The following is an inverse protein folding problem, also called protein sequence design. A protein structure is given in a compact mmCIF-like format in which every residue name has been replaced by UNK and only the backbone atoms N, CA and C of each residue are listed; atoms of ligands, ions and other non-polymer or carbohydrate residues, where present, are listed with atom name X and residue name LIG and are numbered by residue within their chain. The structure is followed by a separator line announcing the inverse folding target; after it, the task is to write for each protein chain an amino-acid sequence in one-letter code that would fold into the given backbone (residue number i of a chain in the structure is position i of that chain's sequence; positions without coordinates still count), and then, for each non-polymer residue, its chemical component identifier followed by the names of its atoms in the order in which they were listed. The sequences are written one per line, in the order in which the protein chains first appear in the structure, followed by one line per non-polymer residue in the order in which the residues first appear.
data_IF_184977081347
#
_entry.id   IF_184977081347
#
_cell.length_a   1.000
_cell.length_b   1.000
_cell.length_c   1.000
_cell.angle_alpha   90.00
_cell.angle_beta   90.00
_cell.angle_gamma   90.00
#
_symmetry.space_group_name_H-M   'P 1'
#
loop_
_entity.id
_entity.type
_entity.pdbx_description
1 polymer ?
#
# COMPACT_ATOMS: atom_id res chain seq x y z
N UNK A 1 -36.30 -5.17 -5.44
CA UNK A 1 -36.28 -6.24 -4.32
C UNK A 1 -34.75 -7.02 -3.76
N UNK A 2 -34.26 -7.45 -5.04
CA UNK A 2 -33.05 -8.42 -4.64
C UNK A 2 -32.15 -7.43 -3.31
N UNK A 3 -31.70 -6.03 -3.78
CA UNK A 3 -31.07 -5.50 -2.55
C UNK A 3 -31.54 -4.99 -1.39
N UNK A 4 -32.11 -5.74 -1.05
CA UNK A 4 -32.59 -5.31 0.58
C UNK A 4 -32.13 -6.67 1.49
N UNK A 5 -32.57 -8.01 0.66
CA UNK A 5 -31.75 -9.16 1.45
C UNK A 5 -30.22 -9.29 1.86
N UNK A 6 -29.67 -8.24 0.94
CA UNK A 6 -27.64 -8.39 0.93
C UNK A 6 -27.86 -7.58 2.75
N UNK A 7 -28.72 -6.66 2.41
CA UNK A 7 -27.84 -5.78 3.80
C UNK A 7 -28.50 -6.11 5.03
N UNK A 8 -29.40 -7.27 4.97
CA UNK A 8 -29.85 -8.18 6.29
C UNK A 8 -28.92 -9.31 6.60
N UNK A 9 -28.22 -9.58 5.75
CA UNK A 9 -27.55 -10.52 6.21
C UNK A 9 -26.16 -9.73 6.92
N UNK A 10 -25.51 -8.82 6.54
CA UNK A 10 -24.47 -8.29 7.13
C UNK A 10 -24.83 -7.37 8.15
N UNK A 11 -26.23 -7.26 8.64
CA UNK A 11 -26.80 -7.22 10.03
C UNK A 11 -26.54 -8.28 10.87
N UNK A 12 -27.05 -9.15 10.28
CA UNK A 12 -26.90 -10.76 10.99
C UNK A 12 -25.38 -11.17 11.36
N UNK A 13 -24.72 -10.64 10.44
CA UNK A 13 -23.22 -10.93 10.34
C UNK A 13 -22.43 -10.57 11.88
N UNK A 14 -22.83 -9.11 11.78
CA UNK A 14 -22.12 -8.30 12.94
C UNK A 14 -22.71 -8.65 14.59
N UNK A 15 -24.13 -9.13 14.10
CA UNK A 15 -24.58 -9.67 15.34
C UNK A 15 -24.14 -10.28 15.95
N UNK A 16 -23.30 -11.80 15.13
CA UNK A 16 -22.46 -12.86 15.61
C UNK A 16 -21.66 -12.35 16.27
N UNK A 17 -20.59 -11.26 15.46
CA UNK A 17 -19.53 -11.03 16.08
C UNK A 17 -19.86 -9.95 17.34
N UNK A 18 -20.53 -9.83 17.58
CA UNK A 18 -21.15 -9.29 19.02
C UNK A 18 -21.66 -9.99 20.24
N UNK A 19 -22.04 -10.71 19.78
CA UNK A 19 -22.18 -11.86 20.68
C UNK A 19 -21.34 -12.69 21.40
N UNK A 20 -19.90 -12.60 20.57
CA UNK A 20 -18.65 -13.48 21.85
C UNK A 20 -18.23 -12.39 22.23
N UNK A 21 -18.78 -11.28 23.10
CA UNK A 21 -18.28 -10.37 24.28
C UNK A 21 -19.24 -9.79 24.94
N UNK A 22 -20.50 -10.75 25.09
CA UNK A 22 -21.30 -10.83 26.20
C UNK A 22 -21.45 -11.43 27.43
N UNK A 23 -19.88 -11.65 27.45
CA UNK A 23 -19.56 -12.28 28.83
C UNK A 23 -18.85 -11.80 29.97
N UNK A 24 -18.54 -10.01 29.61
CA UNK A 24 -17.47 -9.49 31.09
C UNK A 24 -18.09 -8.03 30.74
N UNK A 25 -18.76 -6.98 31.75
CA UNK A 25 -19.15 -5.59 31.68
C UNK A 25 -19.06 -5.09 30.60
N UNK A 26 -19.24 -5.30 29.06
CA UNK A 26 -18.87 -4.68 27.82
C UNK A 26 -19.40 -3.68 27.33
N UNK A 27 -17.97 -2.66 27.27
CA UNK A 27 -18.38 -1.83 26.63
C UNK A 27 -18.31 -2.21 24.96
N UNK A 28 -19.55 -1.67 23.84
CA UNK A 28 -19.78 -2.18 22.79
C UNK A 28 -18.60 -1.78 22.16
N UNK A 29 -17.97 -2.81 21.03
CA UNK A 29 -17.32 -2.02 20.10
C UNK A 29 -17.33 -1.03 19.03
N UNK A 30 -16.85 -0.23 19.11
CA UNK A 30 -16.77 0.74 18.24
C UNK A 30 -15.94 0.70 17.08
N UNK A 31 -16.91 0.72 15.71
CA UNK A 31 -15.89 0.64 14.22
C UNK A 31 -15.88 1.86 13.14
N UNK A 32 -15.35 1.87 12.71
CA UNK A 32 -14.66 2.38 11.97
C UNK A 32 -14.01 1.73 10.53
N UNK A 33 -14.74 2.42 9.56
CA UNK A 33 -14.27 1.68 8.36
C UNK A 33 -12.99 3.22 7.44
N UNK A 34 -12.13 2.51 6.75
CA UNK A 34 -11.30 3.08 6.25
C UNK A 34 -11.74 3.80 5.03
N UNK A 35 -11.49 4.73 4.29
CA UNK A 35 -11.52 5.38 3.42
C UNK A 35 -11.10 4.92 2.03
N UNK A 36 -11.67 3.87 1.43
CA UNK A 36 -13.24 3.84 0.50
C UNK A 36 -13.62 2.70 1.19
N UNK A 37 -13.78 2.13 1.97
CA UNK A 37 -13.82 1.01 2.91
C UNK A 37 -13.70 -0.67 2.68
N UNK A 38 -12.14 -0.21 2.74
CA UNK A 38 -11.30 -1.37 2.28
C UNK A 38 -10.69 -2.26 3.80
N UNK A 39 -11.25 -1.69 4.28
CA UNK A 39 -10.94 -1.74 6.03
C UNK A 39 -12.21 -1.86 7.11
N UNK A 40 -12.45 -2.65 8.08
CA UNK A 40 -12.71 -2.06 9.13
C UNK A 40 -12.54 -2.82 9.97
N UNK A 41 -12.11 -1.52 11.10
CA UNK A 41 -11.59 -1.51 12.09
C UNK A 41 -12.54 -1.20 13.74
N UNK A 42 -12.71 -2.38 14.49
CA UNK A 42 -12.87 -2.58 15.88
C UNK A 42 -12.42 -2.70 16.43
N UNK A 43 -12.64 -1.57 17.75
CA UNK A 43 -11.96 -1.79 19.12
C UNK A 43 -12.82 -1.08 20.41
N UNK A 44 -12.34 -1.38 22.08
CA UNK A 44 -13.14 -1.36 23.11
C UNK A 44 -12.95 0.33 23.04
N UNK A 45 -11.94 1.39 22.50
CA UNK A 45 -11.85 2.53 22.86
C UNK A 45 -12.15 3.25 20.77
N UNK A 46 -12.60 4.33 20.70
CA UNK A 46 -13.29 4.67 19.64
C UNK A 46 -11.57 6.04 19.30
N UNK A 47 -10.63 6.38 19.61
CA UNK A 47 -9.79 7.13 19.77
C UNK A 47 -8.75 6.04 18.46
N UNK A 48 -8.59 4.71 19.16
CA UNK A 48 -7.94 3.49 18.81
C UNK A 48 -8.16 2.66 17.77
N UNK A 49 -9.88 2.83 17.22
CA UNK A 49 -9.88 2.29 16.58
C UNK A 49 -10.01 3.25 15.07
N UNK A 50 -9.89 4.41 15.21
CA UNK A 50 -9.55 5.93 14.53
C UNK A 50 -7.93 5.65 14.04
N UNK A 51 -7.18 5.42 14.62
CA UNK A 51 -5.90 5.57 14.53
C UNK A 51 -5.55 4.72 13.88
N UNK A 52 -5.74 3.13 14.21
CA UNK A 52 -5.33 1.54 12.82
C UNK A 52 -6.62 2.31 11.57
N UNK A 53 -7.29 2.71 11.87
CA UNK A 53 -8.25 2.92 10.69
C UNK A 53 -7.82 3.95 9.98
N UNK A 54 -7.23 5.48 9.98
CA UNK A 54 -6.13 6.06 9.79
C UNK A 54 -4.93 5.31 9.01
N UNK A 55 -3.92 4.78 9.87
CA UNK A 55 -3.22 4.27 9.04
C UNK A 55 -3.26 2.99 8.21
N UNK A 56 -4.74 1.94 8.37
CA UNK A 56 -5.21 1.36 7.46
C UNK A 56 -5.49 2.12 5.99
N UNK A 57 -6.30 3.11 5.92
CA UNK A 57 -6.47 3.95 4.80
C UNK A 57 -4.93 4.59 4.00
N UNK A 58 -4.01 4.52 4.94
CA UNK A 58 -2.64 4.48 4.16
C UNK A 58 -1.99 3.29 3.75
N UNK A 59 -1.99 2.10 3.77
CA UNK A 59 -1.67 0.85 3.15
C UNK A 59 -2.42 0.82 2.13
N UNK A 60 -3.36 0.92 1.05
CA UNK A 60 -4.04 0.97 -0.06
C UNK A 60 -3.33 1.99 -1.24
N UNK A 61 -3.08 3.11 -0.92
CA UNK A 61 -2.03 3.59 -1.95
C UNK A 61 -0.68 3.07 -2.23
N UNK A 62 -0.15 2.61 -1.02
CA UNK A 62 1.17 2.39 -0.96
C UNK A 62 1.38 0.90 -1.51
N UNK A 63 0.50 0.05 -1.10
CA UNK A 63 0.57 -1.06 -1.35
C UNK A 63 -0.60 -1.88 -2.88
N UNK A 64 -0.97 -0.59 -3.25
CA UNK A 64 -2.08 -0.96 -4.91
C UNK A 64 -0.80 -1.37 -6.11
N UNK A 65 -0.06 -1.25 -5.96
CA UNK A 65 0.70 -1.24 -7.50
C UNK A 65 1.39 -2.64 -6.87
N UNK A 66 2.34 -2.44 -6.05
CA UNK A 66 3.57 -3.57 -5.80
C UNK A 66 2.43 -5.21 -5.62
N UNK A 67 1.11 -4.83 -5.04
CA UNK A 67 0.39 -6.28 -4.76
C UNK A 67 -0.47 -6.19 -5.99
N UNK A 68 -0.45 -5.44 -6.84
CA UNK A 68 -1.54 -5.90 -8.05
C UNK A 68 -2.91 -5.75 -7.94
N UNK A 69 -3.26 -4.44 -6.34
CA UNK A 69 -4.74 -4.63 -6.38
C UNK A 69 -5.66 -4.45 -7.12
N UNK A 70 -6.94 -5.43 -6.53
CA UNK A 70 -8.16 -5.02 -7.61
C UNK A 70 -8.73 -2.89 -7.20
N UNK A 71 -9.35 -2.66 -7.94
CA UNK A 71 -9.93 -1.23 -7.38
C UNK A 71 -10.95 -1.43 -6.01
N UNK A 72 -11.13 -2.81 -5.93
CA UNK A 72 -12.20 -3.00 -4.51
C UNK A 72 -12.22 -4.55 -4.85
N UNK A 73 -12.34 -4.82 -3.54
CA UNK A 73 -12.65 -6.29 -3.04
C UNK A 73 -14.35 -6.18 -2.45
N UNK A 74 -14.57 -7.43 -2.87
CA UNK A 74 -16.03 -8.39 -2.53
C UNK A 74 -16.50 -7.91 -0.74
N UNK A 75 -15.37 -7.70 -0.25
CA UNK A 75 -15.95 -7.58 1.10
C UNK A 75 -14.40 -7.34 2.11
N UNK A 76 -14.72 -5.79 3.20
CA UNK A 76 -13.25 -5.15 3.52
C UNK A 76 -12.53 -6.63 4.39
N UNK A 77 -11.30 -5.60 4.72
CA UNK A 77 -10.10 -6.70 5.89
C UNK A 77 -10.98 -6.57 7.20
N UNK A 78 -11.46 -7.56 7.48
CA UNK A 78 -12.14 -6.80 9.64
C UNK A 78 -10.66 -7.09 10.40
N UNK A 79 -10.22 -5.62 10.87
CA UNK A 79 -9.35 -5.74 12.00
C UNK A 79 -10.15 -5.39 13.46
N UNK A 80 -9.45 -6.63 13.97
CA UNK A 80 -10.03 -6.36 15.59
C UNK A 80 -8.81 -6.07 16.42
N UNK A 81 -9.31 -5.07 17.09
CA UNK A 81 -7.71 -4.52 18.38
C UNK A 81 -8.73 -5.46 19.44
N UNK A 82 -7.45 -6.18 20.33
CA UNK A 82 -8.05 -7.31 21.28
C UNK A 82 -7.07 -6.56 22.27
N UNK A 83 -7.45 -6.26 23.60
CA UNK A 83 -6.73 -6.27 24.85
C UNK A 83 -5.49 -7.37 25.20
N UNK A 84 -4.28 -6.44 25.31
CA UNK A 84 -2.97 -7.30 25.20
C UNK A 84 -3.29 -8.00 26.73
N UNK A 85 -3.90 -8.18 27.61
CA UNK A 85 -4.43 -8.39 28.49
C UNK A 85 -4.93 -9.87 28.60
N UNK A 86 -6.00 -9.56 27.22
CA UNK A 86 -7.29 -10.77 26.54
C UNK A 86 -6.19 -11.80 25.70
N UNK A 87 -5.26 -11.50 25.23
CA UNK A 87 -4.32 -12.07 24.12
C UNK A 87 -3.93 -13.28 24.56
N UNK A 88 -4.09 -14.79 24.36
CA UNK A 88 -3.24 -15.47 24.87
C UNK A 88 -2.30 -16.02 23.58
N UNK A 89 -1.75 -15.51 22.50
CA UNK A 89 -1.54 -16.09 21.77
C UNK A 89 0.61 -15.61 21.48
N UNK A 90 1.02 -16.25 21.10
CA UNK A 90 2.31 -15.82 20.74
C UNK A 90 2.35 -15.44 19.78
N UNK A 91 1.93 -15.06 18.77
CA UNK A 91 2.18 -13.89 17.93
C UNK A 91 1.54 -12.96 17.91
N UNK A 92 1.55 -11.41 17.91
CA UNK A 92 0.97 -10.00 18.37
C UNK A 92 -0.44 -10.20 17.65
N UNK A 93 -0.59 -10.53 16.34
CA UNK A 93 -1.61 -11.01 15.79
C UNK A 93 -1.68 -11.97 14.74
N UNK A 94 -2.82 -12.61 14.67
CA UNK A 94 -3.37 -13.01 13.68
C UNK A 94 -4.10 -12.89 12.39
N UNK A 95 -4.11 -13.51 11.84
CA UNK A 95 -5.30 -13.40 9.96
C UNK A 95 -5.93 -15.07 10.53
N UNK A 96 -6.98 -14.58 9.85
CA UNK A 96 -8.13 -15.83 9.44
C UNK A 96 -8.91 -15.59 8.61
N UNK A 97 -9.26 -16.74 7.50
CA UNK A 97 -10.09 -16.44 6.46
C UNK A 97 -11.17 -17.78 7.13
N UNK A 98 -12.33 -16.79 6.80
CA UNK A 98 -13.75 -17.59 7.28
C UNK A 98 -14.03 -18.57 6.62
N UNK A 99 -14.77 -19.35 6.21
CA UNK A 99 -15.75 -20.47 5.47
C UNK A 99 -15.97 -19.53 4.25
N UNK A 100 -16.87 -17.77 4.71
CA UNK A 100 -17.14 -17.48 3.78
C UNK A 100 -16.55 -16.34 3.02
N UNK A 101 -15.43 -16.41 3.15
CA UNK A 101 -14.32 -16.02 2.00
C UNK A 101 -13.57 -14.59 3.11
N UNK A 102 -14.30 -14.33 4.13
CA UNK A 102 -14.11 -12.94 4.82
C UNK A 102 -13.06 -13.45 5.54
N UNK A 103 -11.74 -12.27 5.59
CA UNK A 103 -10.31 -12.23 6.12
C UNK A 103 -10.15 -11.07 7.55
N UNK A 104 -10.17 -12.19 8.27
CA UNK A 104 -10.36 -11.59 9.69
C UNK A 104 -9.09 -11.19 10.68
N UNK A 105 -8.78 -10.16 11.06
CA UNK A 105 -7.28 -9.58 11.61
C UNK A 105 -7.58 -9.61 12.88
N UNK A 106 -6.91 -10.46 13.90
CA UNK A 106 -6.68 -9.83 15.23
C UNK A 106 -5.74 -9.29 15.54
N UNK A 107 -5.56 -7.97 16.63
CA UNK A 107 -4.07 -7.14 16.87
C UNK A 107 -4.48 -7.30 18.60
N UNK A 108 -3.29 -8.21 19.20
CA UNK A 108 -3.30 -7.85 20.88
C UNK A 108 -2.45 -6.03 20.58
N UNK A 109 -3.63 -5.35 21.25
CA UNK A 109 -3.39 -3.89 21.00
C UNK A 109 -3.40 -3.50 22.58
N UNK A 110 -2.43 -2.44 22.74
CA UNK A 110 -2.37 -1.54 24.07
C UNK A 110 -1.86 -0.23 23.65
N UNK A 111 -1.97 1.09 23.51
CA UNK A 111 -1.70 1.81 23.61
C UNK A 111 -0.05 2.23 23.34
N UNK A 112 0.86 1.03 23.35
CA UNK A 112 2.62 0.86 23.42
C UNK A 112 2.87 0.21 22.28
N UNK A 113 1.33 -0.47 22.04
CA UNK A 113 1.90 -1.44 20.93
C UNK A 113 2.51 -0.99 19.75
N UNK A 114 3.57 -1.54 18.68
CA UNK A 114 4.52 -0.81 18.28
C UNK A 114 3.78 -0.45 16.65
N UNK A 115 4.09 0.16 16.17
CA UNK A 115 3.25 0.39 14.82
C UNK A 115 3.47 -0.39 13.85
N UNK A 116 4.68 -0.73 14.07
CA UNK A 116 5.60 -2.19 12.50
C UNK A 116 4.45 -3.05 13.05
N UNK A 117 3.82 -3.54 14.49
CA UNK A 117 3.12 -4.45 14.70
C UNK A 117 1.69 -4.79 13.72
N UNK A 118 1.19 -3.72 14.14
CA UNK A 118 0.05 -3.36 13.26
C UNK A 118 0.01 -3.10 11.52
N UNK A 119 1.44 -2.17 11.06
CA UNK A 119 0.92 -2.49 9.37
C UNK A 119 1.91 -4.06 8.91
N UNK A 120 2.42 -4.64 10.14
CA UNK A 120 2.32 -6.07 9.95
C UNK A 120 0.84 -6.64 9.29
N UNK A 121 0.24 -6.44 10.31
CA UNK A 121 -1.29 -7.17 10.59
C UNK A 121 -2.03 -6.75 9.48
N UNK A 122 -2.15 -5.10 9.07
CA UNK A 122 -2.53 -5.11 8.04
C UNK A 122 -2.41 -5.96 6.79
N UNK A 123 -0.85 -5.79 6.74
CA UNK A 123 -0.27 -6.07 5.26
C UNK A 123 -0.42 -7.44 5.09
N UNK A 124 -0.40 -8.39 5.97
CA UNK A 124 -1.02 -9.94 6.06
C UNK A 124 -2.44 -9.87 5.75
N UNK A 125 -3.69 -9.26 6.53
CA UNK A 125 -4.88 -9.47 5.81
C UNK A 125 -4.85 -8.67 4.50
N UNK A 126 -4.48 -7.31 3.66
CA UNK A 126 -4.27 -7.42 2.41
C UNK A 126 -4.05 -8.42 1.55
N UNK A 127 -2.39 -9.20 1.91
CA UNK A 127 -1.84 -10.44 0.90
C UNK A 127 -3.23 -11.49 1.29
N UNK A 128 -4.24 -11.82 2.36
CA UNK A 128 -4.83 -13.62 2.55
C UNK A 128 -6.04 -12.91 1.63
N UNK A 129 -6.42 -11.64 1.90
CA UNK A 129 -7.80 -10.63 1.01
C UNK A 129 -7.61 -10.89 -0.50
N UNK A 130 -6.22 -10.72 -0.95
CA UNK A 130 -5.70 -11.07 -2.15
C UNK A 130 -5.82 -12.47 -2.64
N UNK A 131 -5.45 -13.08 -1.84
CA UNK A 131 -5.31 -14.42 -2.06
C UNK A 131 -6.73 -15.24 -2.34
N UNK A 132 -7.40 -14.80 -1.57
CA UNK A 132 -9.02 -15.53 -1.49
C UNK A 132 -9.64 -14.46 -2.80
N UNK A 133 -9.30 -13.55 -3.35
CA UNK A 133 -10.28 -12.53 -4.35
C UNK A 133 -9.28 -13.68 -5.37
N UNK A 134 -7.94 -14.08 -6.04
CA UNK A 134 -7.55 -15.00 -6.74
C UNK A 134 -7.97 -16.25 -6.65
N UNK A 135 -7.97 -16.99 -5.90
CA UNK A 135 -8.37 -18.13 -5.70
C UNK A 135 -9.33 -18.95 -4.86
N UNK A 136 -9.85 -18.35 -4.66
CA UNK A 136 -10.93 -18.40 -3.56
C UNK A 136 -10.68 -19.03 -1.86
N UNK A 137 -11.47 -19.41 -1.05
CA UNK A 137 -11.02 -20.39 -0.06
C UNK A 137 -10.87 -21.59 -0.14
N UNK A 138 -8.88 -21.72 0.17
CA UNK A 138 -8.82 -22.91 0.31
C UNK A 138 -7.82 -23.46 0.99
N UNK A 139 -7.34 -24.15 1.70
CA UNK A 139 -6.23 -24.53 2.67
C UNK A 139 -4.76 -24.33 2.52
N UNK A 140 -4.69 -24.20 1.45
CA UNK A 140 -3.49 -24.23 0.84
C UNK A 140 -2.88 -22.16 0.57
N UNK A 141 -3.71 -21.36 0.59
CA UNK A 141 -3.57 -19.68 0.68
C UNK A 141 -2.50 -19.88 2.01
N UNK A 142 -1.93 -18.98 1.29
CA UNK A 142 -0.36 -18.54 2.22
C UNK A 142 0.26 -17.28 2.11
N UNK A 143 0.65 -16.12 2.71
CA UNK A 143 1.69 -15.50 2.35
C UNK A 143 2.74 -15.73 3.07
N UNK A 144 4.10 -15.56 2.69
CA UNK A 144 5.22 -16.16 2.72
C UNK A 144 5.61 -14.58 3.66
N UNK A 145 6.16 -15.46 4.79
CA UNK A 145 6.82 -14.17 5.41
C UNK A 145 7.88 -13.11 4.98
N UNK A 146 8.69 -13.24 4.47
CA UNK A 146 9.49 -12.39 3.51
C UNK A 146 8.57 -11.35 2.51
N UNK A 147 7.69 -11.71 2.29
CA UNK A 147 6.66 -11.24 1.36
C UNK A 147 5.67 -9.90 2.13
N UNK A 148 5.16 -10.29 3.40
CA UNK A 148 5.19 -9.57 4.55
C UNK A 148 5.68 -8.35 4.85
N UNK A 149 7.03 -8.94 5.31
CA UNK A 149 8.17 -7.74 5.76
C UNK A 149 8.69 -6.94 4.48
N UNK A 150 8.50 -7.77 3.33
CA UNK A 150 9.12 -6.63 2.02
C UNK A 150 7.81 -5.34 1.71
N UNK A 151 6.70 -5.66 2.10
CA UNK A 151 5.35 -4.72 1.87
C UNK A 151 5.46 -3.51 3.14
N UNK A 152 5.61 -4.59 4.20
CA UNK A 152 5.84 -3.35 5.03
C UNK A 152 6.71 -2.28 5.32
N UNK A 153 8.09 -3.08 4.68
CA UNK A 153 9.09 -1.89 4.26
C UNK A 153 9.33 -1.19 3.06
N UNK A 154 8.15 -1.83 2.17
CA UNK A 154 8.44 -0.85 1.31
C UNK A 154 7.14 0.62 1.69
N UNK A 155 6.14 -0.12 2.04
CA UNK A 155 5.53 1.25 2.11
C UNK A 155 5.90 2.09 3.65
N UNK A 156 6.92 1.53 4.54
CA UNK A 156 7.68 2.83 5.31
C UNK A 156 8.79 3.54 4.68
N UNK A 157 9.31 3.00 3.83
CA UNK A 157 10.72 3.50 3.02
C UNK A 157 9.65 4.35 2.09
N UNK A 158 8.65 4.42 1.49
CA UNK A 158 7.55 5.36 0.80
C UNK A 158 7.17 6.38 1.29
N UNK A 159 6.61 5.76 2.70
CA UNK A 159 5.98 6.72 3.74
C UNK A 159 6.68 8.00 4.53
N UNK A 160 8.21 7.29 4.83
CA UNK A 160 9.06 7.90 5.63
C UNK A 160 10.46 7.83 4.66
N UNK A 161 11.11 9.45 4.08
CA UNK A 161 11.97 9.16 3.32
C UNK A 161 13.43 8.79 3.96
N UNK A 162 13.51 9.11 5.34
CA UNK A 162 14.35 8.44 6.47
C UNK A 162 14.88 6.90 6.39
N UNK A 163 13.67 6.50 6.91
CA UNK A 163 13.63 4.90 6.98
C UNK A 163 14.53 4.30 5.13
N UNK A 164 14.03 5.19 4.01
CA UNK A 164 14.93 4.49 2.76
C UNK A 164 16.34 5.09 2.98
N UNK A 165 16.84 6.13 3.42
CA UNK A 165 18.31 6.52 4.01
C UNK A 165 19.00 5.53 4.83
N UNK A 166 18.00 4.97 5.96
CA UNK A 166 18.54 3.91 7.12
C UNK A 166 18.39 2.33 6.86
N UNK A 167 17.57 1.87 5.60
CA UNK A 167 17.63 1.19 4.99
C UNK A 167 18.96 0.96 3.71
N UNK A 168 19.16 2.00 3.13
CA UNK A 168 20.50 1.83 2.58
C UNK A 168 21.53 2.10 3.18
N UNK A 169 21.79 2.47 4.61
CA UNK A 169 23.26 2.46 5.36
C UNK A 169 22.91 0.89 6.01
N UNK A 170 22.17 0.67 6.48
CA UNK A 170 21.90 -0.70 6.90
C UNK A 170 22.88 -1.86 5.84
N UNK A 171 22.22 -1.75 4.62
CA UNK A 171 22.20 -2.63 3.87
C UNK A 171 24.15 -2.80 2.95
N UNK A 172 24.43 -1.54 3.36
CA UNK A 172 25.74 -0.91 2.87
C UNK A 172 26.85 -1.64 3.98
N UNK A 173 26.25 -2.45 5.19
CA UNK A 173 27.09 -2.60 6.03
C UNK A 173 27.22 -4.30 6.04
N UNK A 174 26.07 -4.79 4.82
CA UNK A 174 25.45 -6.19 5.66
C UNK A 174 25.47 -7.38 3.91
N UNK A 175 26.03 -8.10 4.65
CA UNK A 175 25.62 -9.67 3.32
C UNK A 175 24.50 -9.51 3.08
N UNK A 176 24.11 -9.81 2.01
CA UNK A 176 22.43 -9.72 1.32
C UNK A 176 22.72 -11.26 1.88
N UNK A 177 21.38 -12.03 2.59
CA UNK A 177 20.92 -13.11 3.39
C UNK A 177 21.17 -13.89 1.29
N UNK A 178 21.22 -15.32 1.23
CA UNK A 178 20.79 -16.16 0.16
C UNK A 178 19.45 -16.52 0.11
N UNK A 179 19.63 -16.32 -1.56
CA UNK A 179 17.97 -16.04 -1.71
C UNK A 179 17.24 -17.15 -1.62
N UNK A 180 17.63 -18.12 -1.34
CA UNK A 180 16.57 -19.51 -1.04
C UNK A 180 16.54 -19.51 0.38
N UNK A 181 17.29 -18.87 1.42
CA UNK A 181 17.24 -18.77 2.95
C UNK A 181 16.03 -17.53 2.88
N UNK A 182 16.12 -16.73 2.04
CA UNK A 182 15.13 -15.68 2.08
C UNK A 182 13.68 -16.30 2.04
N UNK A 183 13.71 -16.71 0.58
CA UNK A 183 12.26 -17.19 -0.08
C UNK A 183 11.79 -18.31 0.98
N UNK A 184 12.37 -19.31 1.67
CA UNK A 184 12.09 -20.05 2.74
C UNK A 184 12.14 -19.67 4.30
N UNK A 185 12.12 -18.03 4.39
CA UNK A 185 11.74 -17.75 5.28
C UNK A 185 10.54 -17.96 6.06
N UNK A 186 10.32 -18.90 7.61
CA UNK A 186 9.31 -19.36 8.11
C UNK A 186 8.86 -18.25 9.29
N UNK A 187 7.54 -18.52 9.58
CA UNK A 187 6.75 -17.47 10.97
C UNK A 187 7.70 -18.23 12.13
N UNK A 188 7.78 -17.45 12.83
CA UNK A 188 8.28 -18.41 14.34
C UNK A 188 9.90 -18.69 14.43
N UNK A 189 10.82 -17.99 13.18
CA UNK A 189 11.73 -18.16 13.33
C UNK A 189 12.33 -16.70 13.74
N UNK A 190 13.86 -16.42 13.87
CA UNK A 190 14.07 -15.43 14.40
C UNK A 190 14.11 -14.49 13.50
N UNK A 191 13.61 -12.76 13.35
CA UNK A 191 13.81 -11.94 12.52
C UNK A 191 15.18 -10.92 12.35
N UNK A 192 16.36 -11.61 11.81
CA UNK A 192 17.53 -11.31 11.98
C UNK A 192 17.36 -9.48 10.56
N UNK A 193 18.21 -8.49 11.18
CA UNK A 193 18.03 -7.45 10.13
C UNK A 193 18.78 -8.21 8.68
N UNK A 194 19.49 -8.41 8.54
CA UNK A 194 19.18 -8.88 6.56
C UNK A 194 18.22 -9.79 6.18
N UNK A 195 17.52 -10.47 6.82
CA UNK A 195 16.52 -10.62 6.10
C UNK A 195 15.27 -9.89 5.96
N UNK A 196 14.93 -8.99 6.96
CA UNK A 196 14.35 -8.07 6.67
C UNK A 196 14.45 -6.74 5.66
N UNK A 197 15.57 -6.50 5.87
CA UNK A 197 16.40 -5.79 4.93
C UNK A 197 16.26 -5.74 3.16
N UNK A 198 16.37 -7.43 3.12
CA UNK A 198 16.65 -8.35 1.77
C UNK A 198 14.92 -8.59 1.31
N UNK A 199 14.42 -8.71 2.44
CA UNK A 199 12.84 -9.12 2.02
C UNK A 199 12.12 -7.13 1.33
N UNK A 200 12.47 -6.30 1.47
CA UNK A 200 12.20 -4.69 1.00
C UNK A 200 13.10 -5.06 -0.68
N UNK A 201 14.43 -5.49 -0.65
CA UNK A 201 15.60 -5.59 -2.01
C UNK A 201 14.63 -6.36 -2.69
N UNK A 202 14.35 -7.82 -2.14
CA UNK A 202 14.08 -8.71 -3.43
C UNK A 202 12.28 -7.82 -3.77
N UNK A 203 12.14 -7.10 -3.65
CA UNK A 203 10.32 -7.31 -3.68
C UNK A 203 10.86 -5.63 -4.44
N UNK A 204 11.77 -5.14 -4.35
CA UNK A 204 12.07 -3.81 -5.02
C UNK A 204 12.84 -4.03 -6.43
N UNK A 205 13.15 -5.11 -6.24
CA UNK A 205 14.10 -5.43 -7.81
C UNK A 205 13.14 -6.26 -8.49
N UNK A 206 12.23 -7.51 -7.82
CA UNK A 206 11.56 -8.07 -9.12
C UNK A 206 10.46 -7.33 -9.70
N UNK A 207 10.10 -6.05 -8.98
CA UNK A 207 8.98 -4.80 -9.40
C UNK A 207 9.47 -3.90 -10.25
N UNK A 208 11.07 -3.46 -10.24
CA UNK A 208 11.41 -3.05 -11.26
C UNK A 208 12.20 -3.47 -12.35
N UNK A 209 12.48 -4.95 -12.08
CA UNK A 209 13.00 -5.98 -12.84
C UNK A 209 11.87 -6.39 -13.71
N UNK A 210 10.61 -6.82 -13.16
CA UNK A 210 9.29 -7.19 -14.09
C UNK A 210 9.27 -6.44 -15.53
N UNK A 211 10.53 -5.92 -16.13
CA UNK A 211 9.95 -5.15 -17.31
C UNK A 211 9.27 -5.85 -18.14
N UNK A 212 8.81 -6.78 -18.26
CA UNK A 212 7.70 -7.41 -18.91
C UNK A 212 6.43 -7.26 -18.61
N UNK A 213 5.00 -6.86 -18.69
CA UNK A 213 3.95 -6.86 -17.86
C UNK A 213 3.40 -7.99 -17.79
N UNK A 214 3.32 -8.57 -16.55
CA UNK A 214 2.97 -10.09 -15.91
C UNK A 214 3.54 -10.74 -15.49
N UNK A 215 5.09 -10.79 -14.98
CA UNK A 215 6.13 -11.90 -14.41
C UNK A 215 5.82 -11.38 -13.43
N UNK A 216 5.71 -10.36 -12.80
CA UNK A 216 5.43 -10.40 -10.96
C UNK A 216 3.92 -10.58 -10.63
N UNK A 217 3.27 -10.00 -11.26
CA UNK A 217 1.59 -10.57 -10.98
C UNK A 217 1.52 -12.13 -10.85
N UNK A 218 2.03 -12.58 -11.94
CA UNK A 218 2.08 -14.38 -11.98
C UNK A 218 2.71 -14.55 -10.72
N UNK A 219 3.83 -14.23 -10.45
CA UNK A 219 4.75 -14.92 -9.51
C UNK A 219 4.19 -14.94 -8.23
N UNK A 220 3.19 -13.52 -7.49
CA UNK A 220 2.60 -12.96 -6.35
C UNK A 220 0.98 -13.88 -6.61
N UNK A 221 0.81 -14.08 -8.36
CA UNK A 221 -0.23 -14.98 -8.14
C UNK A 221 -0.27 -16.82 -7.58
N UNK A 222 0.92 -16.95 -7.71
CA UNK A 222 1.57 -18.52 -7.71
C UNK A 222 2.09 -18.83 -5.95
N UNK A 223 2.83 -17.82 -5.97
CA UNK A 223 2.68 -17.81 -3.97
C UNK A 223 1.61 -17.57 -3.37
N UNK A 224 0.42 -16.67 -3.64
CA UNK A 224 -0.61 -16.68 -2.57
C UNK A 224 -1.11 -17.84 -2.31
N UNK A 225 -0.82 -18.43 -3.90
CA UNK A 225 -1.56 -19.89 -4.29
C UNK A 225 -1.06 -21.25 -3.03
N UNK A 226 -0.19 -20.59 -2.32
CA UNK A 226 0.68 -21.73 -2.07
C UNK A 226 1.62 -22.24 -2.89
N UNK A 227 2.11 -22.17 -3.86
CA UNK A 227 3.20 -22.73 -4.94
C UNK A 227 4.57 -22.40 -3.81
N UNK A 228 5.51 -23.30 -3.55
CA UNK A 228 6.82 -22.92 -3.24
C UNK A 228 7.62 -22.02 -4.02
N UNK A 229 7.92 -20.77 -2.75
CA UNK A 229 8.44 -19.76 -3.31
C UNK A 229 9.88 -19.89 -4.67
N UNK A 230 10.75 -20.54 -4.66
CA UNK A 230 11.92 -21.14 -5.44
C UNK A 230 11.34 -21.64 -6.82
N UNK A 231 9.78 -22.71 -6.63
CA UNK A 231 9.43 -23.16 -8.44
C UNK A 231 8.31 -21.78 -8.56
N UNK A 232 7.80 -21.33 -7.96
CA UNK A 232 7.14 -19.85 -8.38
C UNK A 232 7.69 -18.98 -9.17
N UNK A 233 8.92 -18.49 -8.40
CA UNK A 233 9.99 -17.88 -8.89
C UNK A 233 10.65 -18.30 -10.31
N UNK A 234 10.85 -19.44 -10.62
CA UNK A 234 11.13 -20.42 -12.22
C UNK A 234 10.91 -20.10 -12.87
N UNK A 235 9.11 -20.53 -12.82
CA UNK A 235 7.66 -20.43 -13.46
C UNK A 235 7.35 -19.04 -13.69
N UNK A 236 7.42 -18.36 -13.05
CA UNK A 236 7.27 -17.18 -13.14
C UNK A 236 7.77 -16.10 -14.60
N UNK A 237 9.72 -16.34 -14.42
CA UNK A 237 10.20 -16.27 -14.97
C UNK A 237 10.94 -16.78 -15.70
N UNK A 238 10.97 -17.23 -16.75
CA UNK A 238 11.10 -18.87 -17.77
C UNK A 238 12.29 -17.59 -18.37
N UNK A 239 13.43 -18.51 -18.76
CA UNK A 239 14.53 -18.45 -19.05
C UNK A 239 15.84 -17.51 -18.36
N UNK A 240 15.14 -16.80 -17.64
CA UNK A 240 16.60 -16.10 -16.88
C UNK A 240 16.76 -17.04 -15.44
N UNK A 241 16.70 -18.11 -15.02
CA UNK A 241 16.61 -17.94 -13.65
C UNK A 241 17.10 -19.98 -13.71
N UNK A 242 17.37 -20.67 -14.54
CA UNK A 242 17.41 -21.90 -15.10
C UNK A 242 18.04 -22.59 -13.70
N UNK A 243 18.59 -22.65 -12.85
CA UNK A 243 19.30 -23.08 -11.49
C UNK A 243 19.77 -22.15 -10.45
N UNK A 244 20.02 -23.24 -9.33
CA UNK A 244 20.00 -21.98 -8.29
C UNK A 244 21.54 -21.28 -7.90
N UNK A 245 22.48 -21.56 -8.59
CA UNK A 245 23.31 -20.15 -9.37
C UNK A 245 22.91 -19.28 -9.73
N UNK A 246 22.37 -19.41 -10.94
CA UNK A 246 21.95 -18.14 -11.67
C UNK A 246 21.30 -17.42 -10.99
N UNK A 247 20.11 -17.64 -10.07
CA UNK A 247 19.07 -17.26 -9.41
C UNK A 247 19.89 -16.19 -8.81
N UNK A 248 20.98 -16.76 -7.54
CA UNK A 248 22.02 -16.46 -6.51
C UNK A 248 22.55 -15.09 -7.01
N UNK A 249 23.37 -15.58 -8.05
CA UNK A 249 24.12 -14.59 -9.11
C UNK A 249 23.38 -13.27 -9.17
N UNK A 250 21.79 -13.47 -9.65
CA UNK A 250 20.95 -12.74 -9.93
C UNK A 250 20.58 -11.60 -8.28
N UNK A 251 20.17 -12.67 -7.63
CA UNK A 251 19.93 -11.74 -6.43
C UNK A 251 21.21 -10.69 -5.70
N UNK A 252 22.56 -11.78 -6.13
CA UNK A 252 23.72 -10.80 -5.38
C UNK A 252 23.39 -9.60 -6.25
N UNK A 253 23.70 -9.85 -7.47
CA UNK A 253 24.27 -8.45 -8.63
C UNK A 253 22.75 -7.44 -8.21
N UNK A 254 21.55 -7.67 -8.31
CA UNK A 254 20.27 -6.57 -7.79
C UNK A 254 20.65 -5.96 -6.66
N UNK A 255 20.82 -6.72 -5.37
CA UNK A 255 21.46 -6.20 -4.23
C UNK A 255 23.07 -4.97 -4.60
N UNK A 256 23.93 -5.40 -5.22
CA UNK A 256 24.89 -4.21 -5.07
C UNK A 256 24.32 -3.57 -6.01
N UNK A 257 23.45 -3.13 -7.31
CA UNK A 257 22.86 -2.40 -7.99
C UNK A 257 22.04 -1.33 -7.65
N UNK A 258 20.99 -1.99 -6.50
CA UNK A 258 20.16 -0.91 -5.71
C UNK A 258 20.74 -0.59 -4.19
N UNK A 259 22.10 -1.13 -3.75
CA UNK A 259 22.41 -0.74 -2.85
C UNK A 259 23.27 0.57 -3.32
N UNK A 260 23.82 0.65 -4.32
CA UNK A 260 24.02 2.32 -5.29
C UNK A 260 23.31 2.72 -5.66
N UNK A 261 22.00 2.42 -5.67
CA UNK A 261 21.28 3.53 -6.84
C UNK A 261 21.51 5.00 -6.30
N UNK A 262 21.50 6.01 -6.65
CA UNK A 262 21.05 6.97 -5.89
C UNK A 262 19.97 7.54 -5.19
N UNK A 263 19.00 6.68 -6.09
CA UNK A 263 17.73 6.80 -5.77
C UNK A 263 16.86 6.05 -6.19
N UNK A 264 16.02 5.23 -5.36
CA UNK A 264 15.09 3.97 -5.52
C UNK A 264 14.69 4.76 -6.48
N UNK A 265 13.58 3.40 -6.96
CA UNK A 265 12.42 4.06 -8.02
C UNK A 265 11.51 4.53 -7.82
N UNK A 266 11.58 5.75 -7.77
CA UNK A 266 10.20 6.34 -7.41
C UNK A 266 8.68 5.96 -7.86
N UNK A 267 8.29 6.03 -7.35
CA UNK A 267 6.57 5.92 -8.40
C UNK A 267 6.90 6.19 -9.73
N UNK A 268 5.92 5.38 -10.77
CA UNK A 268 5.80 5.34 -11.73
C UNK A 268 5.01 6.71 -12.40
N UNK A 269 4.89 7.12 -13.31
CA UNK A 269 4.48 8.43 -13.74
C UNK A 269 3.07 8.46 -13.37
N UNK A 270 2.55 7.25 -13.86
CA UNK A 270 1.08 7.09 -13.89
C UNK A 270 1.09 6.92 -12.61
N UNK A 271 1.28 6.31 -11.37
CA UNK A 271 1.42 6.26 -10.10
C UNK A 271 0.99 7.81 -9.48
N UNK A 272 1.94 8.57 -10.04
CA UNK A 272 2.07 9.62 -9.34
C UNK A 272 1.16 10.60 -9.94
N UNK A 273 0.88 10.84 -10.99
CA UNK A 273 -0.49 11.31 -11.19
C UNK A 273 -1.65 10.55 -10.51
N UNK A 274 -2.17 9.34 -10.11
CA UNK A 274 -2.89 8.67 -9.46
C UNK A 274 -2.96 9.89 -8.00
N UNK A 275 -2.09 9.21 -7.62
CA UNK A 275 -1.74 10.22 -6.12
C UNK A 275 -1.84 11.58 -5.76
N UNK A 276 -1.83 12.07 -7.23
CA UNK A 276 -1.36 13.72 -7.06
C UNK A 276 -2.83 14.07 -7.05
N UNK A 277 -3.81 13.19 -8.03
CA UNK A 277 -4.82 13.89 -8.26
C UNK A 277 -5.87 13.58 -7.28
N UNK A 278 -5.87 12.33 -6.02
CA UNK A 278 -6.15 12.42 -4.99
C UNK A 278 -6.17 13.18 -4.22
N UNK A 279 -4.85 13.87 -4.05
CA UNK A 279 -4.91 15.07 -3.10
C UNK A 279 -5.80 16.46 -3.84
N UNK A 280 -6.24 16.58 -4.94
CA UNK A 280 -6.80 17.61 -5.44
C UNK A 280 -8.38 16.96 -5.02
N UNK A 281 -8.52 16.00 -4.81
CA UNK A 281 -10.00 15.60 -4.68
C UNK A 281 -10.56 15.82 -3.36
N UNK A 282 -11.61 17.14 -3.14
CA UNK A 282 -11.72 17.34 -1.85
C UNK A 282 -13.38 16.71 -1.73
N UNK A 283 -13.54 15.62 -0.76
CA UNK A 283 -14.86 15.05 -0.60
C UNK A 283 -15.00 16.01 0.63
N UNK A 284 -16.14 17.09 0.44
CA UNK A 284 -17.05 17.06 1.64
C UNK A 284 -18.65 16.87 2.17
N UNK A 285 -18.80 15.96 2.91
CA UNK A 285 -20.10 15.48 3.40
C UNK A 285 -21.12 16.61 3.72
N UNK A 286 -22.05 17.28 3.23
CA UNK A 286 -23.33 18.59 3.21
C UNK A 286 -24.80 17.87 3.50
N UNK A 287 -24.95 17.90 4.13
CA UNK A 287 -26.40 17.33 4.53
C UNK A 287 -27.02 15.66 4.37
N UNK A 288 -25.48 15.25 4.42
CA UNK A 288 -25.47 13.61 4.41
C UNK A 288 -25.46 13.02 2.46
N UNK A 289 -24.79 13.57 2.23
CA UNK A 289 -24.50 13.60 0.43
C UNK A 289 -22.66 14.21 0.46
N UNK A 290 -22.02 13.37 -0.42
CA UNK A 290 -20.83 13.83 -0.83
C UNK A 290 -20.73 14.34 -1.73
N UNK A 291 -19.82 16.11 -1.76
CA UNK A 291 -20.16 16.59 -3.02
C UNK A 291 -18.52 16.70 -2.89
N UNK A 292 -18.02 16.45 -3.89
CA UNK A 292 -16.77 16.67 -4.80
C UNK A 292 -16.62 18.04 -4.71
N UNK A 293 -15.71 18.82 -4.34
CA UNK A 293 -15.13 20.49 -4.47
C UNK A 293 -13.83 20.83 -5.33
N UNK A 294 -13.68 21.52 -6.84
CA UNK A 294 -12.32 21.53 -6.75
C UNK A 294 -11.66 22.58 -6.21
N UNK A 295 -10.36 22.25 -6.36
CA UNK A 295 -8.84 23.28 -5.60
C UNK A 295 -9.71 24.76 -5.62
N UNK A 296 -9.82 25.32 -6.45
CA UNK A 296 -10.51 26.59 -6.38
C UNK A 296 -11.63 26.79 -5.62
N UNK A 297 -12.65 26.32 -5.30
CA UNK A 297 -13.73 26.78 -4.41
C UNK A 297 -13.32 25.77 -2.94
N UNK A 298 -12.67 24.97 -2.81
CA UNK A 298 -11.85 24.72 -1.54
C UNK A 298 -11.11 26.03 -0.88
N UNK A 299 -10.18 26.31 -1.83
CA UNK A 299 -9.52 27.62 -1.30
C UNK A 299 -9.97 29.16 -0.99
N UNK A 300 -11.61 29.53 -2.04
CA UNK A 300 -12.58 30.26 -0.98
C UNK A 300 -13.04 29.64 0.40
N UNK A 301 -13.52 28.84 0.49
CA UNK A 301 -13.59 28.27 1.93
C UNK A 301 -12.50 28.38 2.95
N UNK A 302 -11.14 28.51 2.54
CA UNK A 302 -10.24 28.42 3.41
C UNK A 302 -9.97 29.17 4.99
N UNK A 303 -11.35 29.96 4.93
CA UNK A 303 -11.75 30.04 6.38
C UNK A 303 -12.77 29.54 7.51
N UNK A 304 -12.87 28.37 6.85
CA UNK A 304 -13.96 27.49 7.54
C UNK A 304 -12.59 26.33 8.31
N UNK A 305 -13.08 26.28 9.80
CA UNK A 305 -12.28 25.51 10.23
C UNK A 305 -12.26 23.95 9.59
N UNK A 306 -13.23 23.05 9.22
CA UNK A 306 -13.04 21.93 8.95
C UNK A 306 -12.21 21.92 7.34
N UNK A 307 -12.56 22.97 6.39
CA UNK A 307 -11.45 23.41 5.25
C UNK A 307 -10.03 23.84 5.48
N UNK A 308 -9.65 24.45 6.38
CA UNK A 308 -8.16 24.90 7.04
C UNK A 308 -7.81 23.51 7.35
N UNK A 309 -8.25 22.21 8.49
CA UNK A 309 -7.40 21.33 8.68
C UNK A 309 -7.38 20.73 7.51
N UNK A 310 -8.22 20.59 6.74
CA UNK A 310 -8.15 19.65 5.17
C UNK A 310 -6.95 20.38 4.71
N UNK A 311 -6.61 21.50 3.89
CA UNK A 311 -6.05 21.80 3.38
C UNK A 311 -4.36 22.18 4.13
N UNK A 312 -4.35 22.08 5.67
CA UNK A 312 -3.37 21.53 6.03
C UNK A 312 -2.67 20.29 6.27
N UNK A 313 -3.80 19.22 6.38
CA UNK A 313 -3.30 17.72 5.71
C UNK A 313 -3.10 17.42 4.81
N UNK A 314 -3.75 17.96 3.91
CA UNK A 314 -3.16 17.68 2.57
C UNK A 314 -1.73 18.81 1.70
N UNK A 315 -1.50 19.49 2.36
CA UNK A 315 -0.27 20.43 2.24
C UNK A 315 0.64 19.52 2.70
N UNK A 316 0.81 19.01 3.67
CA UNK A 316 1.68 18.00 4.38
C UNK A 316 1.98 16.64 3.57
N UNK A 317 0.60 16.45 3.53
CA UNK A 317 0.70 14.95 2.31
C UNK A 317 1.84 15.35 1.45
N UNK A 318 1.26 16.28 0.36
CA UNK A 318 1.80 16.47 -0.92
C UNK A 318 3.44 16.26 -0.43
N UNK A 319 3.91 17.07 0.11
CA UNK A 319 5.39 17.64 1.25
C UNK A 319 6.20 16.25 1.02
N UNK A 320 5.42 15.55 1.84
CA UNK A 320 5.98 13.69 2.03
C UNK A 320 6.12 13.06 0.64
N UNK A 321 5.19 13.72 -0.49
CA UNK A 321 5.06 12.76 -1.79
C UNK A 321 6.36 13.02 -2.70
N UNK A 322 6.94 14.30 -2.49
CA UNK A 322 8.14 15.29 -3.22
C UNK A 322 8.55 14.00 -3.78
N UNK A 323 9.72 13.61 -2.90
CA UNK A 323 10.61 12.85 -2.61
C UNK A 323 10.23 11.19 -3.12
N UNK A 324 8.83 10.67 -4.02
CA UNK A 324 8.56 9.68 -3.85
C UNK A 324 7.99 9.64 -5.44
N UNK A 325 7.65 11.02 -5.94
CA UNK A 325 7.04 11.45 -7.03
C UNK A 325 7.92 11.18 -8.22
N UNK A 326 7.60 10.49 -9.16
CA UNK A 326 8.09 10.82 -10.32
C UNK A 326 8.87 11.79 -11.14
N UNK A 327 9.90 12.42 -11.72
CA UNK A 327 10.37 13.98 -11.98
C UNK A 327 9.18 14.13 -12.45
N UNK A 328 8.35 13.92 -13.30
CA UNK A 328 7.36 14.63 -14.21
C UNK A 328 6.28 15.39 -13.23
N UNK A 329 6.04 14.67 -12.32
CA UNK A 329 5.20 15.75 -11.52
C UNK A 329 5.55 16.54 -10.04
N UNK A 330 6.94 16.13 -10.14
CA UNK A 330 7.50 17.41 -8.93
C UNK A 330 6.83 18.65 -9.23
N UNK A 331 7.65 19.30 -10.75
CA UNK A 331 6.61 20.15 -10.35
C UNK A 331 5.11 21.07 -9.76
N UNK A 332 4.40 20.04 -10.50
CA UNK A 332 2.52 20.09 -10.45
C UNK A 332 2.88 20.26 -8.54
N UNK A 333 3.26 19.08 -8.16
CA UNK A 333 3.40 18.58 -6.58
C UNK A 333 3.67 19.58 -5.71
N UNK A 334 4.87 20.46 -5.95
CA UNK A 334 5.23 22.04 -5.79
C UNK A 334 4.32 23.12 -5.74
N UNK A 335 3.74 23.26 -7.19
CA UNK A 335 2.89 24.22 -7.01
C UNK A 335 1.77 24.16 -6.74
N UNK A 336 1.08 22.10 -6.25
CA UNK A 336 0.04 22.06 -5.31
C UNK A 336 0.65 22.42 -4.12
N UNK A 337 1.12 22.34 -3.36
CA UNK A 337 1.96 22.35 -2.01
C UNK A 337 1.84 24.00 -2.06
N UNK A 338 1.76 25.07 -2.93
CA UNK A 338 2.12 26.26 -2.44
C UNK A 338 0.47 26.83 -2.54
N UNK A 339 -0.60 26.36 -3.62
CA UNK A 339 -1.62 26.02 -3.64
C UNK A 339 -2.08 26.30 -2.53
N UNK A 340 -1.95 25.00 -1.69
CA UNK A 340 -2.98 24.05 -0.63
C UNK A 340 -2.03 25.20 0.98
N UNK A 341 -0.89 26.09 0.64
CA UNK A 341 -0.66 26.69 1.88
C UNK A 341 -1.02 28.50 1.81
N UNK A 342 -1.62 28.65 0.66
CA UNK A 342 -2.11 30.33 0.11
C UNK A 342 -3.91 30.32 1.20
N UNK A 343 -3.36 30.70 1.75
CA UNK A 343 -4.64 31.26 3.24
C UNK A 343 -4.99 32.30 3.68
N UNK A 344 -5.95 32.95 3.32
CA UNK A 344 -6.51 33.79 3.39
C UNK A 344 -6.35 35.06 2.38
N UNK A 345 -5.27 34.41 1.63
CA UNK A 345 -5.16 35.87 0.30
C UNK A 345 -6.48 35.70 -0.76
N UNK A 346 -5.94 37.12 -1.24
CA UNK A 346 -6.95 37.35 -2.24
C UNK A 346 -7.28 36.87 -3.25
N UNK A 347 -8.34 36.86 -4.19
CA UNK A 347 -8.67 36.08 -5.00
C UNK A 347 -7.65 36.24 -6.21
N UNK A 348 -7.27 37.20 -6.75
CA UNK A 348 -5.80 37.49 -7.80
C UNK A 348 -4.88 36.04 -7.26
N UNK A 349 -4.29 35.97 -6.11
CA UNK A 349 -3.03 34.96 -5.88
C UNK A 349 -4.11 34.00 -5.78
N UNK A 350 -5.03 33.53 -5.19
CA UNK A 350 -5.70 32.22 -5.19
C UNK A 350 -5.72 31.76 -7.16
N UNK A 351 -6.20 32.34 -7.41
CA UNK A 351 -6.06 32.32 -8.85
C UNK A 351 -4.88 31.58 -9.44
N UNK A 352 -3.74 32.68 -9.31
CA UNK A 352 -2.71 32.61 -9.64
C UNK A 352 -1.67 30.83 -9.37
N UNK A 353 -1.82 30.58 -8.15
CA UNK A 353 -1.54 29.48 -7.93
C UNK A 353 -2.48 28.25 -8.37
N UNK A 354 -3.27 28.31 -8.54
CA UNK A 354 -4.32 27.43 -9.34
C UNK A 354 -3.62 27.05 -10.65
N UNK A 355 -3.75 28.32 -11.11
CA UNK A 355 -3.71 28.47 -12.66
C UNK A 355 -2.00 27.59 -12.70
N UNK A 356 -0.83 27.82 -11.68
CA UNK A 356 0.30 27.38 -12.00
C UNK A 356 0.22 25.97 -11.22
N UNK A 357 -0.11 24.97 -11.04
CA UNK A 357 -1.01 23.75 -10.68
C UNK A 357 -1.26 23.61 -12.16
N UNK A 358 -2.32 23.86 -12.42
CA UNK A 358 -2.91 23.61 -13.52
C UNK A 358 -2.30 23.94 -15.00
N UNK A 359 -1.27 24.38 -14.98
CA UNK A 359 0.03 24.44 -16.26
C UNK A 359 0.71 22.96 -15.82
N UNK A 360 1.42 23.40 -14.67
CA UNK A 360 2.39 22.20 -14.75
C UNK A 360 1.72 20.45 -14.42
N UNK A 361 0.69 20.49 -14.09
CA UNK A 361 -0.24 19.18 -14.25
C UNK A 361 -0.39 18.92 -15.59
N UNK A 362 -0.92 20.11 -16.82
CA UNK A 362 -1.15 19.28 -17.87
C UNK A 362 0.51 19.03 -18.68
N UNK A 363 1.40 19.81 -18.26
CA UNK A 363 2.73 19.78 -18.67
C UNK A 363 3.13 18.29 -18.66
N UNK A 364 3.11 17.90 -17.06
CA UNK A 364 3.55 16.49 -16.83
C UNK A 364 3.03 15.19 -17.26
N UNK A 365 1.77 15.61 -17.31
CA UNK A 365 0.78 14.65 -18.80
C UNK A 365 0.74 14.29 -19.52
N UNK A 366 1.56 15.57 -20.25
CA UNK A 366 2.07 15.52 -21.61
C UNK A 366 3.36 15.15 -21.64
N UNK A 367 4.00 15.18 -20.88
CA UNK A 367 5.42 14.47 -20.81
C UNK A 367 4.81 13.23 -20.49
N UNK A 368 4.76 12.17 -19.45
CA UNK A 368 4.21 11.16 -19.36
C UNK A 368 3.62 10.51 -20.72
N UNK A 369 2.62 11.46 -21.41
CA UNK A 369 1.97 10.83 -22.75
C UNK A 369 3.36 10.23 -23.76
N UNK A 370 4.17 11.81 -23.87
CA UNK A 370 4.75 12.03 -24.68
C UNK A 370 5.95 11.01 -24.67
N UNK A 371 6.38 10.48 -23.92
CA UNK A 371 7.59 9.02 -23.35
C UNK A 371 7.01 8.14 -23.10
N UNK A 372 5.54 7.56 -22.99
CA UNK A 372 5.22 6.54 -23.09
C UNK A 372 5.00 5.74 -24.86
N UNK A 373 4.85 6.92 -25.25
CA UNK A 373 4.70 7.06 -26.58
C UNK A 373 6.00 6.66 -28.12
N UNK A 374 7.05 7.45 -27.21
CA UNK A 374 8.40 7.45 -27.91
C UNK A 374 8.97 5.79 -27.07
N UNK A 375 8.62 4.89 -26.07
CA UNK A 375 9.06 3.94 -25.62
C UNK A 375 8.62 2.93 -26.09
N UNK A 376 7.40 2.99 -26.80
CA UNK A 376 6.63 1.78 -27.62
C UNK A 376 7.04 1.84 -29.06
N UNK A 377 7.28 3.22 -29.74
CA UNK A 377 8.08 3.18 -30.66
C UNK A 377 9.06 2.18 -31.18
N UNK A 378 10.34 2.61 -30.12
CA UNK A 378 11.36 1.78 -29.75
C UNK A 378 11.10 0.35 -29.55
N UNK A 379 10.16 0.00 -28.60
CA UNK A 379 9.92 -1.34 -28.71
C UNK A 379 9.08 -2.36 -29.76
N UNK A 380 8.41 -1.21 -30.62
CA UNK A 380 8.31 -1.65 -31.73
C UNK A 380 9.01 -1.55 -32.99
N UNK A 381 10.78 -1.29 -33.39
CA UNK A 381 11.87 -1.08 -33.43
C UNK A 381 12.40 -2.53 -33.41
N UNK A 382 12.71 -2.66 -31.90
CA UNK A 382 13.97 -3.84 -31.63
C UNK A 382 13.09 -4.92 -32.13
N UNK A 383 11.50 -5.59 -31.83
CA UNK A 383 11.10 -6.42 -32.15
C UNK A 383 10.91 -6.52 -33.39
N UNK A 384 11.01 -5.63 -34.11
CA UNK A 384 11.03 -6.18 -35.71
C UNK A 384 12.33 -6.41 -36.38
N UNK A 385 13.53 -5.48 -35.61
CA UNK A 385 14.97 -6.21 -35.41
C UNK A 385 15.15 -7.73 -35.55
N UNK A 386 14.64 -8.16 -34.42
CA UNK A 386 14.49 -9.56 -34.06
C UNK A 386 13.73 -11.02 -34.70
N UNK A 387 12.72 -9.79 -35.43
CA UNK A 387 12.28 -10.84 -35.98
C UNK A 387 13.09 -11.03 -37.81
N UNK A 388 13.98 -10.87 -37.77
CA UNK A 388 15.04 -10.79 -38.87
C UNK A 388 16.42 -11.69 -38.79
#
# INVERSE_FOLDING_TARGET
MKRWRLRVLVVVALGAVALGWAATGSSVPVIFQSAPGRFEVAALDGGDAQRVAALAAQAWPMLAGPLALPESFASPVFVRLVPAADWGERSPFRVTVEAGGVVSVRVAWDPTTPEVVVRRALVQGLLMRQAVARHGVNERLTAPLWLEHACVGWWRTRAEPAQLDALKQASARLAPPALEDLLQWQRGATEPAPFVDGAVWLLTFLTGEAGKAGEWPALLHRLLGGEAPAAALAASFPGRYANDGERELWWQTGWQQLRRARVLPGWEAAESRVELAEMVRFVFTQQGEDAVLPLREVLERAGEPLVDRELKRRAAAVNRLLTALHPFYRNAALSLADALAVRGAGAERRDAVCAAFEQDWRDATELERASATALDALSARENKASAK
#
